data_IF_435141538821
#
_entry.id   IF_435141538821
#
_cell.length_a   1.000
_cell.length_b   1.000
_cell.length_c   1.000
_cell.angle_alpha   90.00
_cell.angle_beta   90.00
_cell.angle_gamma   90.00
#
_symmetry.space_group_name_H-M   'P 1'
#
loop_
_entity.id
_entity.type
_entity.pdbx_description
1 polymer ?
#
# COMPACT_ATOMS: atom_id res chain seq x y z
N UNK A 1 68.41 21.32 32.97
CA UNK A 1 67.30 20.29 31.97
C UNK A 1 66.07 20.88 32.48
N UNK A 2 66.18 21.33 31.13
CA UNK A 2 64.53 22.29 30.69
C UNK A 2 63.17 20.89 29.59
N UNK A 3 62.53 21.00 30.57
CA UNK A 3 61.49 19.82 30.11
C UNK A 3 61.07 20.18 29.11
N UNK A 4 60.56 20.05 27.67
CA UNK A 4 59.98 20.59 26.37
C UNK A 4 58.50 20.10 26.65
N UNK A 5 57.35 21.08 26.94
CA UNK A 5 55.96 20.52 26.52
C UNK A 5 55.45 20.81 25.27
N UNK A 6 55.33 19.37 24.95
CA UNK A 6 54.32 19.64 23.87
C UNK A 6 53.10 19.22 23.75
N UNK A 7 52.26 20.53 23.01
CA UNK A 7 50.84 20.68 23.57
C UNK A 7 50.55 20.16 21.93
N UNK A 8 49.47 18.99 22.36
CA UNK A 8 49.09 18.18 21.42
C UNK A 8 47.19 19.35 21.17
N UNK A 9 47.46 20.44 19.98
CA UNK A 9 46.27 20.60 19.74
C UNK A 9 45.31 19.61 18.97
N UNK A 10 44.04 19.12 19.42
CA UNK A 10 43.35 18.61 19.16
C UNK A 10 42.43 19.25 17.82
N UNK A 11 42.15 18.77 16.77
CA UNK A 11 41.41 19.61 15.94
C UNK A 11 40.16 18.98 16.09
N UNK A 12 38.85 19.04 17.06
CA UNK A 12 37.73 18.92 16.53
C UNK A 12 37.40 19.31 14.96
N UNK A 13 37.25 18.28 14.43
CA UNK A 13 36.54 18.37 13.02
C UNK A 13 34.87 18.28 13.04
N UNK A 14 34.13 19.03 13.41
CA UNK A 14 32.34 19.53 13.30
C UNK A 14 32.22 19.11 11.30
N UNK A 15 32.15 17.53 11.46
CA UNK A 15 31.05 17.30 10.16
C UNK A 15 29.73 18.06 10.37
N UNK A 16 29.70 19.13 9.68
CA UNK A 16 28.29 19.41 9.36
C UNK A 16 28.25 18.32 8.13
N UNK A 17 27.04 17.84 8.85
CA UNK A 17 26.08 17.28 8.19
C UNK A 17 25.43 17.85 6.64
N UNK A 18 25.72 18.01 5.71
CA UNK A 18 24.64 19.30 4.62
C UNK A 18 23.39 18.45 5.12
N UNK A 19 22.08 19.17 5.12
CA UNK A 19 21.22 19.17 4.91
C UNK A 19 20.91 17.75 3.72
N UNK A 20 20.66 16.71 3.60
CA UNK A 20 19.91 16.17 2.71
C UNK A 20 19.42 16.65 1.47
N UNK A 21 19.73 16.91 0.33
CA UNK A 21 18.62 17.46 -0.42
C UNK A 21 17.64 16.54 -0.74
N UNK A 22 16.12 17.02 -0.34
CA UNK A 22 14.89 16.32 -0.50
C UNK A 22 14.84 15.81 -1.71
N UNK A 23 14.59 15.01 -2.06
CA UNK A 23 14.21 14.42 -3.59
C UNK A 23 12.88 15.31 -4.19
N UNK A 24 13.12 15.76 -5.06
CA UNK A 24 12.23 16.70 -6.06
C UNK A 24 11.24 15.71 -6.88
N UNK A 25 10.13 15.52 -6.61
CA UNK A 25 9.09 14.57 -6.78
C UNK A 25 8.04 15.42 -7.65
N UNK A 26 7.78 15.03 -9.02
CA UNK A 26 6.45 15.02 -10.01
C UNK A 26 5.59 13.74 -10.00
N UNK A 27 4.49 14.13 -9.50
CA UNK A 27 3.10 12.81 -9.93
C UNK A 27 2.91 13.33 -11.90
N UNK A 28 2.86 12.60 -12.35
CA UNK A 28 2.84 12.61 -13.95
C UNK A 28 1.06 12.57 -13.79
N UNK A 29 1.35 11.20 -13.53
CA UNK A 29 -0.04 10.59 -13.77
C UNK A 29 -0.72 9.80 -12.15
N UNK A 30 -1.99 9.58 -11.75
CA UNK A 30 -2.71 9.20 -11.38
C UNK A 30 -3.99 8.44 -11.60
N UNK A 31 -4.47 7.76 -11.00
CA UNK A 31 -5.88 6.97 -11.31
C UNK A 31 -6.04 5.91 -10.30
N UNK A 32 -7.03 5.88 -10.20
CA UNK A 32 -8.00 5.12 -8.69
C UNK A 32 -8.73 4.22 -9.55
N UNK A 33 -9.23 2.59 -9.49
CA UNK A 33 -9.92 1.74 -10.21
C UNK A 33 -10.92 1.45 -8.78
N UNK A 34 -11.92 1.23 -8.88
CA UNK A 34 -12.87 0.95 -7.66
C UNK A 34 -13.73 0.06 -8.34
N UNK A 35 -14.01 -1.20 -8.08
CA UNK A 35 -14.93 -2.43 -8.52
C UNK A 35 -14.78 -2.11 -10.37
N UNK A 36 -13.74 -2.02 -10.97
CA UNK A 36 -13.98 -1.53 -12.30
C UNK A 36 -14.29 -0.33 -12.56
N UNK A 37 -14.74 0.73 -12.04
CA UNK A 37 -14.89 1.99 -12.00
C UNK A 37 -13.71 3.17 -12.00
N UNK A 38 -12.96 3.47 -13.07
CA UNK A 38 -11.88 4.34 -12.80
C UNK A 38 -11.68 5.50 -12.85
N UNK A 39 -10.93 6.24 -12.08
CA UNK A 39 -11.16 7.99 -11.55
C UNK A 39 -10.16 8.40 -11.62
N UNK A 40 -9.97 10.01 -11.78
CA UNK A 40 -8.51 10.62 -11.44
C UNK A 40 -9.05 11.35 -10.40
N UNK A 41 -7.86 11.95 -10.02
CA UNK A 41 -8.19 12.92 -8.31
C UNK A 41 -9.24 13.41 -8.36
N UNK A 42 -9.33 14.25 -9.53
CA UNK A 42 -10.60 15.22 -9.54
C UNK A 42 -12.07 14.49 -9.72
N UNK A 43 -12.05 13.16 -10.08
CA UNK A 43 -13.00 12.82 -10.27
C UNK A 43 -14.09 11.48 -9.27
N UNK A 44 -12.49 10.94 -8.39
CA UNK A 44 -12.72 10.40 -7.30
C UNK A 44 -14.14 10.62 -6.44
N UNK A 45 -14.76 9.47 -5.95
CA UNK A 45 -15.94 9.54 -5.43
C UNK A 45 -15.74 9.83 -3.63
N UNK A 46 -16.74 10.50 -3.11
CA UNK A 46 -16.54 10.88 -2.03
C UNK A 46 -16.38 9.79 -0.66
N UNK A 47 -16.00 8.46 -0.91
CA UNK A 47 -15.73 7.41 -0.44
C UNK A 47 -14.09 7.80 -0.34
N UNK A 48 -13.40 8.36 -1.49
CA UNK A 48 -12.13 8.85 -1.40
C UNK A 48 -11.71 9.81 -0.61
N UNK A 49 -10.60 10.02 -0.12
CA UNK A 49 -9.72 11.36 1.07
C UNK A 49 -8.83 11.22 0.22
N UNK A 50 -8.44 12.30 -0.45
CA UNK A 50 -6.99 12.77 -0.61
C UNK A 50 -6.46 13.98 -0.04
N UNK A 51 -7.30 14.34 0.86
CA UNK A 51 -6.45 16.01 1.45
C UNK A 51 -5.26 15.71 1.97
N UNK A 52 -4.84 14.71 2.28
CA UNK A 52 -3.73 13.67 2.57
C UNK A 52 -2.49 13.79 1.68
N UNK A 53 -2.55 13.80 0.58
CA UNK A 53 -2.12 13.64 -0.52
C UNK A 53 -1.72 15.10 -0.99
N UNK A 54 -0.57 15.23 -1.80
CA UNK A 54 0.45 16.24 -2.39
C UNK A 54 -0.41 15.65 -3.95
N UNK A 55 -0.78 15.87 -4.61
CA UNK A 55 -0.57 15.57 -6.45
C UNK A 55 -0.17 16.43 -7.34
N UNK A 56 1.08 17.38 -6.27
CA UNK A 56 1.99 18.08 -7.18
C UNK A 56 3.31 17.03 -7.13
N UNK A 57 3.60 16.23 -6.00
CA UNK A 57 4.67 15.49 -5.83
C UNK A 57 4.26 14.09 -5.80
N UNK A 58 3.27 13.66 -5.45
CA UNK A 58 2.86 12.09 -5.39
C UNK A 58 2.98 11.54 -4.09
N UNK A 59 3.12 12.49 -3.07
CA UNK A 59 3.36 11.91 -1.93
C UNK A 59 2.31 12.10 -0.78
N UNK A 60 1.92 11.31 -0.04
CA UNK A 60 1.31 11.72 1.06
C UNK A 60 0.41 10.35 1.22
N UNK A 61 -1.10 10.22 1.75
CA UNK A 61 -1.67 9.49 1.89
C UNK A 61 -3.07 9.45 1.25
N UNK A 62 -3.55 8.97 0.59
CA UNK A 62 -5.48 8.36 0.03
C UNK A 62 -5.58 7.86 0.85
N UNK A 63 -7.09 7.78 1.40
CA UNK A 63 -7.59 6.98 1.79
C UNK A 63 -8.58 6.57 1.22
N UNK A 64 -9.16 5.09 0.96
CA UNK A 64 -10.33 5.19 0.79
C UNK A 64 -11.49 4.49 1.19
N UNK A 65 -12.90 4.21 1.63
CA UNK A 65 -13.64 3.65 2.77
C UNK A 65 -14.92 2.49 1.46
N UNK A 66 -14.45 1.49 1.81
CA UNK A 66 -16.22 0.46 1.07
C UNK A 66 -16.64 -0.23 2.08
N UNK A 67 -17.76 -0.24 1.68
CA UNK A 67 -19.49 -0.35 2.61
C UNK A 67 -19.82 -1.50 1.40
N UNK A 68 -20.88 -2.46 2.08
CA UNK A 68 -21.88 -3.11 1.19
C UNK A 68 -21.08 -4.58 1.09
N UNK A 69 -21.95 -5.73 1.52
CA UNK A 69 -21.74 -6.96 1.16
C UNK A 69 -21.27 -7.07 -0.05
N UNK A 70 -20.33 -8.10 -0.62
CA UNK A 70 -19.56 -8.81 -1.86
C UNK A 70 -18.48 -8.55 -2.07
N UNK A 71 -17.86 -8.96 -3.48
CA UNK A 71 -16.47 -8.97 -3.16
C UNK A 71 -16.16 -7.61 -4.04
N UNK A 72 -14.66 -6.74 -3.41
CA UNK A 72 -14.71 -5.29 -3.93
C UNK A 72 -13.18 -5.45 -4.21
N UNK A 73 -12.83 -4.71 -5.26
CA UNK A 73 -11.44 -4.37 -5.64
C UNK A 73 -11.26 -3.05 -6.04
N UNK A 74 -10.18 -2.22 -5.07
CA UNK A 74 -9.42 -1.26 -5.29
C UNK A 74 -8.17 -1.36 -5.63
N UNK A 75 -7.61 0.06 -6.60
CA UNK A 75 -6.48 0.09 -6.89
C UNK A 75 -6.24 1.32 -7.25
N UNK A 76 -4.87 1.44 -6.53
CA UNK A 76 -4.34 2.95 -7.20
C UNK A 76 -2.98 2.76 -7.74
N UNK A 77 -3.15 3.75 -9.04
CA UNK A 77 -1.98 3.93 -10.02
C UNK A 77 -1.06 5.24 -10.01
N UNK A 78 -0.11 5.14 -9.74
CA UNK A 78 0.63 6.33 -9.73
C UNK A 78 2.31 6.17 -10.91
N UNK A 79 2.58 7.31 -11.19
CA UNK A 79 3.29 7.86 -12.11
C UNK A 79 4.27 8.96 -11.45
N UNK A 80 5.22 8.44 -11.13
CA UNK A 80 6.26 9.46 -10.27
C UNK A 80 7.34 9.46 -10.75
N UNK A 81 7.96 11.08 -11.08
CA UNK A 81 9.18 10.80 -11.39
C UNK A 81 9.96 11.25 -10.31
N UNK A 82 11.25 11.23 -10.19
CA UNK A 82 12.14 11.77 -9.13
C UNK A 82 13.14 12.47 -10.10
N UNK A 83 13.18 13.82 -9.66
CA UNK A 83 14.74 14.50 -9.90
C UNK A 83 14.69 14.67 -11.24
N UNK A 84 13.37 14.77 -12.33
CA UNK A 84 13.32 14.56 -13.61
C UNK A 84 14.33 15.87 -14.20
N UNK A 85 14.45 17.00 -13.42
CA UNK A 85 14.87 18.67 -14.11
C UNK A 85 16.29 18.10 -14.04
N UNK A 86 16.98 16.93 -13.38
CA UNK A 86 18.45 17.30 -13.43
C UNK A 86 18.74 15.54 -14.34
N UNK A 87 18.09 14.64 -14.71
CA UNK A 87 18.45 13.26 -15.11
C UNK A 87 17.05 13.50 -15.92
N UNK A 88 16.40 12.40 -16.38
CA UNK A 88 15.32 12.16 -17.33
C UNK A 88 14.99 10.96 -16.43
N UNK A 89 13.76 10.57 -17.02
CA UNK A 89 13.25 9.35 -16.41
C UNK A 89 12.99 8.05 -16.85
N UNK A 90 14.29 7.99 -17.72
CA UNK A 90 14.19 6.67 -17.98
C UNK A 90 15.37 5.95 -17.64
N UNK A 91 16.22 6.50 -16.13
CA UNK A 91 16.72 6.28 -15.76
C UNK A 91 16.89 5.16 -14.62
N UNK A 92 15.68 4.92 -14.02
CA UNK A 92 14.93 4.87 -12.56
C UNK A 92 14.68 2.82 -12.52
N UNK A 93 14.46 2.74 -11.54
CA UNK A 93 14.09 1.19 -11.39
C UNK A 93 13.32 0.90 -9.99
N UNK A 94 12.29 -0.28 -10.30
CA UNK A 94 11.98 -0.57 -9.25
C UNK A 94 12.43 -1.67 -8.38
N UNK A 95 11.50 -1.78 -6.82
CA UNK A 95 11.95 -2.82 -6.38
C UNK A 95 10.87 -3.19 -5.37
N UNK A 96 10.88 -4.18 -4.92
CA UNK A 96 9.56 -4.77 -3.56
C UNK A 96 10.72 -5.16 -2.33
N UNK A 97 9.85 -5.36 -1.40
CA UNK A 97 10.08 -5.34 0.20
C UNK A 97 9.44 -6.14 0.72
N UNK A 98 9.52 -7.09 2.12
CA UNK A 98 8.73 -7.59 2.17
C UNK A 98 8.09 -8.75 1.94
N UNK A 99 6.56 -9.39 1.99
CA UNK A 99 5.77 -10.03 1.46
C UNK A 99 4.50 -9.32 1.67
N UNK A 100 3.90 -9.83 0.38
CA UNK A 100 2.31 -9.08 0.29
C UNK A 100 1.39 -9.67 1.14
N UNK A 101 0.45 -9.58 1.44
CA UNK A 101 -0.59 -9.64 2.63
C UNK A 101 -1.52 -10.33 1.57
N UNK A 102 -2.67 -11.41 1.79
CA UNK A 102 -3.36 -12.07 1.26
C UNK A 102 -4.29 -10.80 0.63
N UNK A 103 -4.72 -10.65 -0.47
CA UNK A 103 -5.45 -9.95 -1.28
C UNK A 103 -4.70 -8.13 -1.73
N UNK A 104 -3.41 -8.54 -1.22
CA UNK A 104 -2.51 -7.33 -1.69
C UNK A 104 -2.22 -7.42 -3.14
N UNK A 105 -2.48 -7.02 -4.14
CA UNK A 105 -1.88 -7.04 -5.31
C UNK A 105 -0.79 -5.86 -5.91
N UNK A 106 -0.19 -5.76 -6.64
CA UNK A 106 1.55 -5.47 -7.02
C UNK A 106 1.33 -5.29 -7.98
N UNK A 107 2.10 -4.16 -8.80
CA UNK A 107 2.93 -4.26 -10.03
C UNK A 107 3.76 -3.38 -10.01
N UNK A 108 4.97 -2.94 -10.57
CA UNK A 108 6.30 -2.07 -10.90
C UNK A 108 6.36 -2.31 -12.44
N UNK A 109 6.00 -1.27 -13.35
CA UNK A 109 6.44 -1.71 -14.73
C UNK A 109 6.76 -0.43 -15.46
N UNK A 110 6.94 -0.10 -16.72
CA UNK A 110 6.60 0.91 -17.70
C UNK A 110 5.44 1.17 -17.31
N UNK A 111 5.01 2.77 -17.86
CA UNK A 111 4.01 3.15 -17.58
C UNK A 111 2.33 2.86 -18.55
N UNK A 112 3.22 2.17 -19.93
CA UNK A 112 1.91 1.50 -20.73
C UNK A 112 1.57 2.48 -21.81
N UNK A 113 2.37 3.52 -21.91
CA UNK A 113 2.25 4.43 -23.27
C UNK A 113 3.09 3.85 -24.07
N UNK A 114 4.07 3.11 -24.46
CA UNK A 114 4.83 2.91 -25.19
C UNK A 114 5.18 1.07 -24.88
N UNK A 115 5.67 1.04 -23.76
CA UNK A 115 6.23 -0.05 -23.06
C UNK A 115 5.54 -0.59 -21.86
N UNK A 116 5.46 -1.56 -21.23
CA UNK A 116 4.47 -2.14 -19.66
C UNK A 116 3.06 -2.46 -20.34
N UNK A 117 2.72 -2.94 -19.16
CA UNK A 117 0.90 -3.39 -19.30
C UNK A 117 0.94 -2.91 -17.94
N UNK A 118 1.28 -2.61 -17.19
CA UNK A 118 0.67 -2.32 -15.48
C UNK A 118 -0.47 -1.33 -16.32
N UNK A 119 -0.57 -0.53 -16.73
CA UNK A 119 -2.23 0.47 -16.85
C UNK A 119 -2.98 -0.40 -17.49
N UNK A 120 -3.08 -1.46 -18.43
CA UNK A 120 -3.99 -2.38 -18.50
C UNK A 120 -4.25 -2.88 -17.20
N UNK A 121 -3.14 -3.51 -17.02
CA UNK A 121 -3.53 -5.05 -15.70
C UNK A 121 -4.48 -4.16 -14.69
N UNK A 122 -4.02 -2.23 -13.92
CA UNK A 122 -4.68 -1.81 -13.55
C UNK A 122 -6.16 -1.40 -14.08
N UNK A 123 -6.49 -0.83 -15.14
CA UNK A 123 -7.64 -1.11 -15.99
C UNK A 123 -8.54 -1.77 -15.62
N UNK A 124 -7.97 -3.44 -15.89
CA UNK A 124 -8.58 -4.89 -15.57
C UNK A 124 -8.71 -5.03 -14.09
N UNK A 125 -8.02 -4.51 -13.52
CA UNK A 125 -8.25 -4.61 -11.80
C UNK A 125 -7.08 -5.84 -11.48
N UNK A 126 -6.78 -6.22 -12.04
CA UNK A 126 -5.38 -7.38 -12.13
C UNK A 126 -4.21 -7.38 -12.38
N UNK A 127 -3.46 -6.60 -11.21
CA UNK A 127 -2.30 -6.18 -11.14
C UNK A 127 -1.46 -8.12 -11.07
N UNK A 128 -0.14 -8.19 -11.90
CA UNK A 128 0.07 -9.92 -11.81
C UNK A 128 1.17 -9.63 -10.94
N UNK A 129 1.99 -8.72 -10.39
CA UNK A 129 2.76 -9.08 -9.05
C UNK A 129 4.11 -9.02 -9.58
N UNK A 130 3.94 -8.40 -10.98
CA UNK A 130 5.71 -8.41 -11.51
C UNK A 130 6.21 -7.29 -10.99
N UNK A 131 7.57 -7.19 -11.43
CA UNK A 131 8.69 -5.94 -11.70
C UNK A 131 8.93 -6.17 -12.90
N UNK A 132 8.65 -5.37 -13.54
CA UNK A 132 9.18 -4.70 -15.21
C UNK A 132 10.42 -4.18 -15.49
N UNK A 133 10.53 -3.63 -14.76
CA UNK A 133 11.70 -2.38 -14.42
C UNK A 133 12.71 -2.69 -13.20
N UNK A 134 13.43 -4.01 -12.88
CA UNK A 134 14.46 -4.11 -12.01
C UNK A 134 15.54 -3.63 -11.72
N UNK A 135 16.44 -3.51 -10.94
CA UNK A 135 17.48 -2.93 -10.70
C UNK A 135 18.34 -3.83 -11.53
N UNK A 136 19.21 -2.52 -12.60
CA UNK A 136 20.38 -3.53 -13.63
C UNK A 136 19.63 -3.21 -15.18
N UNK A 137 18.37 -3.21 -14.99
CA UNK A 137 17.53 -2.54 -16.33
C UNK A 137 16.68 -1.45 -15.88
N UNK A 138 17.36 -0.13 -15.91
CA UNK A 138 16.41 0.96 -15.26
C UNK A 138 16.40 1.38 -16.64
N UNK A 139 14.43 1.98 -16.48
CA UNK A 139 13.90 2.58 -17.39
C UNK A 139 12.68 3.67 -16.68
N UNK A 140 11.51 3.65 -17.35
CA UNK A 140 10.18 4.67 -16.74
C UNK A 140 9.59 3.65 -16.00
N UNK A 141 9.39 4.30 -14.65
CA UNK A 141 8.79 3.43 -13.61
C UNK A 141 7.75 4.56 -13.09
N UNK A 142 6.58 3.23 -13.31
CA UNK A 142 5.27 3.47 -12.51
C UNK A 142 4.95 2.39 -11.37
N UNK A 143 3.61 2.92 -10.34
CA UNK A 143 3.48 1.84 -9.30
C UNK A 143 2.20 1.65 -9.55
N UNK A 144 1.28 0.39 -8.83
CA UNK A 144 -0.18 0.03 -9.06
C UNK A 144 0.24 -0.82 -7.74
N UNK A 145 -0.61 -0.24 -6.80
CA UNK A 145 -0.93 -1.30 -5.28
C UNK A 145 -2.39 -1.60 -5.48
N UNK A 146 -3.53 -2.67 -5.03
CA UNK A 146 -4.46 -2.93 -4.84
C UNK A 146 -5.14 -4.01 -4.02
N UNK A 147 -5.91 -3.89 -3.57
CA UNK A 147 -6.55 -5.24 -2.74
C UNK A 147 -8.17 -5.57 -3.38
N UNK A 148 -7.83 -7.18 -3.46
CA UNK A 148 -9.46 -8.09 -3.66
C UNK A 148 -9.76 -8.18 -2.16
N UNK A 149 -10.84 -7.93 -1.53
CA UNK A 149 -11.07 -8.79 -0.43
C UNK A 149 -12.92 -8.83 -0.44
N UNK A 150 -13.33 -9.08 0.58
CA UNK A 150 -15.10 -9.47 0.40
C UNK A 150 -15.36 -8.68 1.62
N UNK A 151 -16.75 -8.28 1.58
CA UNK A 151 -17.50 -7.55 3.28
C UNK A 151 -18.44 -8.23 3.19
N UNK A 152 -18.76 -8.43 4.60
CA UNK A 152 -19.97 -8.85 5.05
C UNK A 152 -21.05 -7.47 4.90
N UNK A 153 -22.24 -7.40 5.10
CA UNK A 153 -23.29 -6.65 4.87
C UNK A 153 -23.16 -5.76 6.51
N UNK A 154 -22.65 -5.68 7.02
CA UNK A 154 -22.16 -4.67 8.06
C UNK A 154 -20.76 -3.77 8.48
N UNK A 155 -19.78 -4.96 7.60
CA UNK A 155 -18.42 -4.22 7.59
C UNK A 155 -18.03 -3.32 6.49
N UNK A 156 -17.04 -2.58 7.16
CA UNK A 156 -16.15 -1.32 6.42
C UNK A 156 -15.01 -1.66 6.45
N UNK A 157 -14.31 -1.56 5.02
CA UNK A 157 -13.29 -1.55 4.62
C UNK A 157 -12.37 -0.27 4.91
N UNK A 158 -11.49 0.19 5.51
CA UNK A 158 -10.58 1.47 5.41
C UNK A 158 -9.50 1.01 4.72
N UNK A 159 -8.89 1.50 3.31
CA UNK A 159 -7.87 1.13 2.92
C UNK A 159 -7.25 2.49 2.86
N UNK A 160 -5.64 2.75 3.27
CA UNK A 160 -4.70 3.37 3.32
C UNK A 160 -3.41 3.35 2.55
N UNK A 161 -3.72 4.22 1.28
CA UNK A 161 -2.41 4.23 0.18
C UNK A 161 -1.20 5.22 0.72
N UNK A 162 -0.16 5.11 0.64
CA UNK A 162 1.22 5.81 1.14
C UNK A 162 2.37 5.87 0.62
N UNK A 163 2.85 7.18 -0.53
CA UNK A 163 3.39 7.38 -0.86
C UNK A 163 4.69 8.34 0.06
N UNK A 164 6.31 7.97 0.29
CA UNK A 164 7.05 8.75 1.28
C UNK A 164 8.15 8.46 0.70
N UNK A 165 9.14 9.40 0.86
CA UNK A 165 10.66 9.72 0.56
C UNK A 165 11.38 8.58 1.87
N UNK A 166 10.35 8.53 2.71
CA UNK A 166 11.17 7.47 3.88
C UNK A 166 10.56 6.00 4.18
N UNK A 167 10.95 5.05 4.07
CA UNK A 167 10.76 3.62 3.70
C UNK A 167 9.85 3.76 4.89
N UNK A 168 9.27 2.30 4.59
CA UNK A 168 7.99 2.27 5.67
C UNK A 168 8.96 1.00 6.75
N UNK A 169 8.42 1.25 8.17
CA UNK A 169 9.49 0.15 9.18
C UNK A 169 9.28 -1.04 8.73
N UNK A 170 8.52 -1.44 8.10
CA UNK A 170 7.85 -2.62 7.94
C UNK A 170 6.88 -3.10 7.00
N UNK A 171 6.07 -4.28 6.61
CA UNK A 171 5.16 -4.72 5.81
C UNK A 171 6.01 -4.83 4.15
N UNK A 172 4.93 -4.98 3.35
CA UNK A 172 5.12 -5.21 2.02
C UNK A 172 5.19 -3.39 1.41
N UNK A 173 6.40 -3.15 0.78
CA UNK A 173 5.95 -1.58 -0.06
C UNK A 173 6.63 -2.09 -1.35
N UNK A 174 6.71 -1.39 -1.99
CA UNK A 174 7.38 -1.36 -3.38
C UNK A 174 8.21 0.06 -3.19
N UNK A 175 9.24 0.05 -4.00
CA UNK A 175 10.34 1.38 -4.28
C UNK A 175 10.73 1.73 -5.22
N UNK A 176 10.68 3.14 -5.71
CA UNK A 176 11.35 3.73 -6.92
C UNK A 176 12.86 3.95 -7.04
N UNK A 177 13.74 3.87 -7.11
CA UNK A 177 14.85 4.72 -7.09
C UNK A 177 15.63 5.44 -8.42
N UNK A 178 15.89 6.34 -8.31
CA UNK A 178 16.73 6.95 -8.86
C UNK A 178 17.85 6.99 -8.54
N UNK A 179 19.02 6.60 -9.44
CA UNK A 179 19.98 5.91 -9.41
C UNK A 179 21.37 7.49 -9.05
N UNK A 180 20.61 8.31 -9.72
CA UNK A 180 21.52 9.58 -9.95
C UNK A 180 21.55 10.51 -9.13
N UNK A 181 21.00 10.58 -8.67
CA UNK A 181 19.86 11.35 -7.18
C UNK A 181 19.95 10.96 -6.02
N UNK A 182 20.55 9.41 -5.77
CA UNK A 182 20.37 7.91 -4.87
C UNK A 182 19.22 8.21 -4.45
N UNK A 183 18.25 8.68 -4.75
CA UNK A 183 16.51 9.05 -4.11
C UNK A 183 15.59 8.18 -4.08
N UNK A 184 14.60 7.61 -3.76
CA UNK A 184 13.80 6.95 -3.61
C UNK A 184 12.51 7.26 -3.12
N UNK A 185 11.47 6.93 -3.66
CA UNK A 185 9.84 6.94 -2.99
C UNK A 185 9.64 5.09 -2.66
N UNK A 186 8.88 5.33 -1.56
CA UNK A 186 8.35 4.30 -1.03
C UNK A 186 6.73 4.10 -1.44
N UNK A 187 5.71 3.10 -1.86
CA UNK A 187 5.11 3.10 -2.13
C UNK A 187 4.46 1.48 -1.39
N UNK A 188 3.36 2.44 -0.06
CA UNK A 188 2.82 1.16 0.72
C UNK A 188 1.13 0.94 0.68
N UNK A 189 0.32 -0.22 1.35
CA UNK A 189 -0.99 0.27 1.63
C UNK A 189 -1.12 -0.72 2.44
N UNK A 190 -2.17 -0.22 3.22
CA UNK A 190 -2.47 -0.94 4.52
C UNK A 190 -3.99 -0.90 4.46
N UNK A 191 -4.98 -1.74 4.46
CA UNK A 191 -6.29 -2.39 5.05
C UNK A 191 -6.88 -2.36 5.88
N UNK A 192 -7.53 -2.24 6.94
CA UNK A 192 -8.84 -2.65 8.30
C UNK A 192 -10.24 -2.66 7.46
N UNK A 193 -10.77 -4.02 8.01
CA UNK A 193 -11.95 -4.47 8.12
C UNK A 193 -12.46 -4.34 9.69
N UNK A 194 -13.87 -3.45 9.83
CA UNK A 194 -14.13 -2.74 10.63
C UNK A 194 -16.05 -3.53 10.38
N UNK A 195 -16.75 -3.56 11.75
CA UNK A 195 -18.17 -3.71 11.71
C UNK A 195 -17.98 -5.46 11.59
N UNK A 196 -18.92 -5.73 11.04
CA UNK A 196 -19.58 -7.35 11.19
C UNK A 196 -20.18 -7.14 12.75
N UNK A 197 -21.77 -8.26 11.89
CA UNK A 197 -22.55 -8.81 12.90
C UNK A 197 -21.32 -9.45 13.92
N UNK A 198 -21.99 -9.21 15.30
CA UNK A 198 -21.13 -10.11 16.67
C UNK A 198 -21.76 -11.46 16.52
N UNK A 199 -20.52 -12.60 16.47
CA UNK A 199 -21.13 -14.02 16.44
C UNK A 199 -21.63 -14.02 17.42
N UNK A 200 -23.24 -14.11 17.56
CA UNK A 200 -23.97 -14.23 18.63
C UNK A 200 -23.57 -15.71 18.67
N UNK A 201 -22.69 -16.44 19.63
CA UNK A 201 -22.79 -18.20 20.03
C UNK A 201 -24.51 -18.24 20.06
N UNK A 202 -24.81 -19.32 19.40
CA UNK A 202 -26.10 -20.15 19.07
C UNK A 202 -26.78 -20.08 20.75
N UNK A 203 -27.87 -19.51 21.14
CA UNK A 203 -28.04 -19.64 22.69
C UNK A 203 -27.85 -21.30 22.76
N UNK A 204 -27.73 -21.14 23.98
CA UNK A 204 -27.12 -22.70 24.66
C UNK A 204 -28.85 -23.53 24.83
N UNK A 205 -29.63 -22.74 24.51
CA UNK A 205 -31.27 -22.86 24.15
C UNK A 205 -30.92 -23.96 23.02
N UNK A 206 -30.77 -24.52 22.28
CA UNK A 206 -30.70 -25.22 20.82
C UNK A 206 -30.02 -26.54 21.43
N UNK A 207 -28.87 -26.58 22.69
CA UNK A 207 -28.28 -28.02 23.36
C UNK A 207 -29.51 -28.03 24.70
N UNK A 208 -30.05 -26.88 25.29
CA UNK A 208 -31.03 -27.22 26.26
C UNK A 208 -32.49 -28.14 25.72
N UNK A 209 -32.56 -27.92 24.48
CA UNK A 209 -33.88 -28.10 23.59
C UNK A 209 -33.39 -29.07 23.21
N UNK A 210 -32.42 -29.43 22.70
CA UNK A 210 -31.70 -30.86 22.40
C UNK A 210 -31.62 -32.31 23.32
N UNK A 211 -31.11 -31.85 24.93
CA UNK A 211 -31.26 -32.54 25.75
C UNK A 211 -32.52 -32.51 26.63
N UNK A 212 -33.74 -31.27 26.26
CA UNK A 212 -34.71 -31.50 26.85
C UNK A 212 -35.82 -33.20 26.17
N UNK A 213 -35.54 -32.56 25.16
CA UNK A 213 -36.11 -33.73 24.07
C UNK A 213 -35.51 -35.13 24.38
N UNK A 214 -34.53 -35.55 24.58
CA UNK A 214 -33.72 -36.54 24.81
C UNK A 214 -33.75 -36.85 26.30
N UNK A 215 -34.19 -36.18 27.44
CA UNK A 215 -35.01 -36.55 28.81
C UNK A 215 -36.36 -36.96 28.72
N UNK A 216 -37.22 -36.21 27.30
CA UNK A 216 -38.88 -36.20 27.54
C UNK A 216 -38.70 -37.66 26.90
N UNK A 217 -38.01 -38.22 26.38
CA UNK A 217 -38.37 -39.42 25.54
C UNK A 217 -38.18 -40.55 26.38
N UNK A 218 -36.74 -40.30 26.74
CA UNK A 218 -36.53 -41.81 28.28
C UNK A 218 -37.07 -42.15 29.08
N UNK A 219 -38.19 -40.52 29.34
CA UNK A 219 -39.33 -40.65 29.98
C UNK A 219 -40.83 -41.60 29.88
N UNK A 220 -40.84 -41.28 28.49
CA UNK A 220 -41.94 -42.16 27.83
C UNK A 220 -41.72 -43.59 27.46
N UNK A 221 -40.35 -43.99 27.06
CA UNK A 221 -40.30 -45.38 26.95
C UNK A 221 -40.18 -46.33 28.35
N UNK A 222 -39.80 -45.72 29.42
CA UNK A 222 -40.10 -46.60 30.95
C UNK A 222 -41.08 -46.95 31.05
N UNK A 223 -42.15 -46.60 30.98
CA UNK A 223 -44.17 -46.73 31.07
C UNK A 223 -44.76 -47.07 30.67
N UNK A 224 -44.04 -47.51 29.23
CA UNK A 224 -44.78 -48.54 28.21
C UNK A 224 -44.66 -50.42 28.82
#
# INVERSE_FOLDING_TARGET
MRRLGVSICVLAICALAAPGASADTILFESAFNQDGAVYSPGTAPANWNLAAFDAGAGLGTITAQVTGAGLHNLLVFLDIEIDEEVNGFFNEFGATSGAPSAGLMWEIDEPGYAFGDIYDNFLAGALDGTNGVPPGFPDDVSFALGWNFALAGSEVATLNFRTSLTAPAGGFYLVQTDPDSASSVYFSSEMNITGGEPVIPEPATLWLLCTGLAFGARRFVRRG
#
